data_IF_970553090271
#
_entry.id   IF_970553090271
#
_cell.length_a   1.000
_cell.length_b   1.000
_cell.length_c   1.000
_cell.angle_alpha   90.00
_cell.angle_beta   90.00
_cell.angle_gamma   90.00
#
_symmetry.space_group_name_H-M   'P 1'
#
loop_
_entity.id
_entity.type
_entity.pdbx_description
1 polymer ?
#
# COMPACT_ATOMS: atom_id res chain seq x y z
N UNK A 1 10.81 11.22 1.82
CA UNK A 1 10.00 11.74 3.39
C UNK A 1 9.61 12.97 2.69
N UNK A 2 9.48 13.94 2.36
CA UNK A 2 9.85 15.31 1.49
C UNK A 2 8.54 15.85 0.97
N UNK A 3 8.14 14.48 -0.25
CA UNK A 3 6.87 14.28 -0.86
C UNK A 3 5.37 13.38 0.03
N UNK A 4 5.60 13.00 0.93
CA UNK A 4 4.60 12.27 1.87
C UNK A 4 4.36 13.36 2.51
N UNK A 5 4.97 14.22 3.04
CA UNK A 5 4.44 15.60 3.74
C UNK A 5 3.75 16.66 3.23
N UNK A 6 4.49 16.43 1.66
CA UNK A 6 3.62 17.54 0.53
C UNK A 6 2.34 17.36 0.14
N UNK A 7 2.20 16.12 0.44
CA UNK A 7 0.96 15.88 -0.36
C UNK A 7 -0.96 16.55 0.59
N UNK A 8 -1.36 17.22 -0.55
CA UNK A 8 -2.70 18.15 0.88
C UNK A 8 -3.86 17.19 0.18
N UNK A 9 -3.51 15.94 -0.34
CA UNK A 9 -5.15 15.37 -1.00
C UNK A 9 -4.70 13.48 -0.52
N UNK A 10 -3.77 13.23 0.66
CA UNK A 10 -3.98 12.31 1.34
C UNK A 10 -4.50 13.04 2.99
N UNK A 11 -4.98 11.75 3.57
CA UNK A 11 -5.37 12.69 4.90
C UNK A 11 -4.22 11.94 5.78
N UNK A 12 -3.80 13.16 6.84
CA UNK A 12 -3.16 12.67 8.24
C UNK A 12 -2.20 11.32 8.34
N UNK A 13 -3.68 10.69 8.80
CA UNK A 13 -3.42 9.48 9.40
C UNK A 13 -2.99 8.57 8.56
N UNK A 14 -3.07 8.26 7.08
CA UNK A 14 -2.00 7.64 6.24
C UNK A 14 -1.27 8.03 5.73
N UNK A 15 -0.93 9.38 5.92
CA UNK A 15 0.63 9.84 5.89
C UNK A 15 1.30 9.20 7.05
N UNK A 16 0.63 9.17 8.33
CA UNK A 16 1.29 8.95 9.29
C UNK A 16 1.59 7.29 9.28
N UNK A 17 0.86 6.18 8.95
CA UNK A 17 0.95 4.94 8.42
C UNK A 17 1.37 4.68 7.33
N UNK A 18 2.02 5.46 6.44
CA UNK A 18 2.88 5.27 5.50
C UNK A 18 4.52 5.50 5.76
N UNK A 19 4.55 6.62 6.81
CA UNK A 19 5.82 6.98 7.33
C UNK A 19 6.31 5.72 8.14
N UNK A 20 5.52 5.05 9.25
CA UNK A 20 5.39 4.05 10.28
C UNK A 20 5.86 2.79 9.29
N UNK A 21 5.42 2.40 8.27
CA UNK A 21 5.22 1.67 7.50
C UNK A 21 6.91 1.35 6.71
N UNK A 22 7.63 2.88 6.06
CA UNK A 22 8.70 2.76 5.70
C UNK A 22 9.38 2.76 6.92
N UNK A 23 9.28 3.51 8.17
CA UNK A 23 10.68 3.40 8.99
C UNK A 23 10.49 1.86 8.79
N UNK A 24 9.64 0.90 9.49
CA UNK A 24 9.29 -0.87 9.88
C UNK A 24 10.16 -1.23 8.69
N UNK A 25 10.10 -1.14 7.35
CA UNK A 25 10.81 -1.64 6.21
C UNK A 25 12.17 -1.19 6.00
N UNK A 26 12.42 -0.30 6.69
CA UNK A 26 14.04 0.26 6.47
C UNK A 26 14.65 -0.24 7.61
N UNK A 27 14.05 -0.43 8.89
CA UNK A 27 14.41 -1.02 10.56
C UNK A 27 14.97 -2.64 9.64
N UNK A 28 14.04 -3.16 8.80
CA UNK A 28 13.84 -4.31 8.13
C UNK A 28 15.26 -4.51 7.43
N UNK A 29 16.17 -3.49 6.54
CA UNK A 29 16.89 -3.78 5.92
C UNK A 29 16.61 -3.69 4.68
N UNK A 30 15.32 -2.95 4.35
CA UNK A 30 14.96 -2.56 2.99
C UNK A 30 15.48 -1.84 2.23
N UNK A 31 15.90 -1.24 1.21
CA UNK A 31 16.22 -0.66 0.49
C UNK A 31 16.03 0.72 0.31
N UNK A 32 16.61 1.73 0.22
CA UNK A 32 15.82 3.35 0.61
C UNK A 32 15.39 3.81 -0.91
N UNK A 33 15.72 3.03 -1.76
CA UNK A 33 14.99 2.71 -3.43
C UNK A 33 13.45 2.25 -3.01
N UNK A 34 13.68 1.13 -2.42
CA UNK A 34 12.72 0.25 -2.65
C UNK A 34 11.26 0.80 -1.40
N UNK A 35 12.03 1.60 -0.45
CA UNK A 35 11.32 2.44 0.34
C UNK A 35 10.77 3.96 0.35
N UNK A 36 11.43 4.11 -0.77
CA UNK A 36 10.80 5.49 -1.66
C UNK A 36 9.51 4.85 -2.25
N UNK A 37 9.62 3.72 -3.28
CA UNK A 37 8.62 2.63 -4.02
C UNK A 37 7.34 2.79 -3.13
N UNK A 38 7.81 2.21 -2.27
CA UNK A 38 6.09 2.05 -1.09
C UNK A 38 5.71 3.26 -1.06
N UNK A 39 6.33 4.59 -0.57
CA UNK A 39 5.66 5.56 -0.37
C UNK A 39 4.98 6.49 -1.83
N UNK A 40 5.42 6.55 -3.00
CA UNK A 40 5.29 6.49 -4.76
C UNK A 40 3.72 5.79 -4.45
N UNK A 41 4.28 4.74 -4.54
CA UNK A 41 3.06 3.88 -4.69
C UNK A 41 1.68 3.83 -3.65
N UNK A 42 1.81 3.76 -2.05
CA UNK A 42 1.14 4.04 -1.38
C UNK A 42 0.03 5.76 -1.70
N UNK A 43 1.17 6.75 -2.03
CA UNK A 43 0.24 7.88 -2.14
C UNK A 43 -0.50 7.70 -3.13
N UNK A 44 -0.35 7.23 -4.30
CA UNK A 44 -1.20 7.02 -5.60
C UNK A 44 -3.00 6.63 -4.85
N UNK A 45 -2.08 5.01 -4.23
CA UNK A 45 -3.70 4.10 -3.69
C UNK A 45 -4.54 4.99 -2.57
N UNK A 46 -3.80 6.01 -1.87
CA UNK A 46 -4.73 6.72 -1.01
C UNK A 46 -5.79 7.86 -1.39
N UNK A 47 -4.79 8.72 -2.88
CA UNK A 47 -5.83 9.29 -3.68
C UNK A 47 -6.87 8.46 -4.37
N UNK A 48 -6.72 7.63 -5.14
CA UNK A 48 -7.54 6.79 -5.69
C UNK A 48 -8.66 6.58 -4.49
N UNK A 49 -8.41 5.75 -3.41
CA UNK A 49 -9.12 5.11 -2.72
C UNK A 49 -10.18 6.34 -1.71
N UNK A 50 -9.46 7.73 -1.67
CA UNK A 50 -10.33 8.84 -1.52
C UNK A 50 -11.24 8.68 -0.26
N UNK A 51 -10.41 7.71 0.79
CA UNK A 51 -10.93 7.98 2.11
C UNK A 51 -9.29 7.17 2.74
N UNK A 52 -9.79 7.02 4.53
CA UNK A 52 -7.98 6.41 5.05
C UNK A 52 -8.25 4.68 5.13
N UNK A 53 -6.96 4.19 4.86
CA UNK A 53 -6.85 2.94 4.49
C UNK A 53 -7.40 1.96 5.25
N UNK A 54 -7.07 2.82 6.89
CA UNK A 54 -8.23 1.62 8.31
C UNK A 54 -9.62 1.51 8.06
N UNK A 55 -10.35 2.55 7.31
CA UNK A 55 -11.87 2.39 7.14
C UNK A 55 -11.60 1.70 6.15
N UNK A 56 -11.10 0.93 4.65
CA UNK A 56 -11.32 0.15 3.84
C UNK A 56 -11.56 -0.94 3.90
N UNK A 57 -13.22 -1.47 3.59
CA UNK A 57 -13.34 -3.13 3.51
C UNK A 57 -12.80 -3.54 2.38
N UNK A 58 -12.92 -4.77 2.51
CA UNK A 58 -13.20 -6.26 1.43
C UNK A 58 -13.48 -5.37 -0.03
N UNK A 59 -14.57 -4.88 -0.01
CA UNK A 59 -15.37 -4.39 -1.88
C UNK A 59 -14.29 -3.11 -2.04
N UNK A 60 -14.00 -2.02 -0.81
CA UNK A 60 -13.42 -1.11 -1.37
C UNK A 60 -12.24 -1.63 -2.01
N UNK A 61 -11.00 -2.48 -1.60
CA UNK A 61 -9.55 -2.57 -1.80
C UNK A 61 -10.40 -3.83 -3.61
N UNK A 62 -11.29 -4.43 -3.34
CA UNK A 62 -11.91 -4.85 -5.14
C UNK A 62 -12.10 -3.32 -6.47
N UNK A 63 -12.33 -2.47 -5.74
CA UNK A 63 -12.29 -1.08 -6.16
C UNK A 63 -11.49 -1.00 -6.52
N UNK A 64 -10.27 -0.64 -5.53
CA UNK A 64 -8.92 0.15 -5.79
C UNK A 64 -8.15 -1.14 -6.93
N UNK A 65 -8.10 -2.79 -6.72
CA UNK A 65 -7.29 -3.67 -7.41
C UNK A 65 -7.96 -3.30 -9.00
N UNK A 66 -9.48 -3.37 -8.92
CA UNK A 66 -10.16 -2.78 -10.42
C UNK A 66 -9.71 -1.90 -11.21
N UNK A 67 -8.68 -0.58 -10.27
CA UNK A 67 -8.54 0.52 -10.79
C UNK A 67 -6.87 0.43 -11.19
N UNK A 68 -6.20 -0.34 -10.81
CA UNK A 68 -5.13 -1.15 -10.88
C UNK A 68 -5.03 -1.96 -12.12
N UNK A 69 -5.75 -2.77 -12.44
CA UNK A 69 -6.15 -3.51 -13.53
C UNK A 69 -6.39 -2.73 -14.67
N UNK A 70 -7.66 -1.85 -14.62
CA UNK A 70 -8.15 -1.13 -15.70
C UNK A 70 -7.09 -0.17 -15.97
N UNK A 71 -6.20 0.37 -15.31
CA UNK A 71 -5.01 1.70 -15.50
C UNK A 71 -4.10 1.19 -16.63
N UNK A 72 -3.69 2.58 -17.45
CA UNK A 72 -2.75 2.10 -18.56
C UNK A 72 -1.34 2.14 -18.25
N UNK A 73 -1.00 1.47 -16.75
CA UNK A 73 0.60 1.20 -16.34
C UNK A 73 0.64 -0.16 -16.63
N UNK A 74 2.26 -0.48 -16.92
CA UNK A 74 2.07 -1.85 -17.21
C UNK A 74 2.57 -2.58 -16.67
N UNK A 75 2.37 -3.95 -16.97
CA UNK A 75 2.24 -5.10 -15.99
C UNK A 75 3.01 -5.36 -14.79
N UNK A 76 4.26 -4.78 -14.88
CA UNK A 76 5.32 -4.49 -13.97
C UNK A 76 4.73 -3.68 -12.90
N UNK A 77 4.53 -2.54 -13.22
CA UNK A 77 3.75 -1.59 -12.55
C UNK A 77 2.71 -1.95 -11.66
N UNK A 78 1.52 -2.56 -12.48
CA UNK A 78 0.30 -3.42 -11.93
C UNK A 78 0.41 -3.95 -10.78
N UNK A 79 1.31 -4.96 -11.17
CA UNK A 79 1.90 -5.93 -10.19
C UNK A 79 3.03 -5.76 -8.91
N UNK A 80 3.59 -4.33 -8.89
CA UNK A 80 4.33 -3.55 -8.03
C UNK A 80 3.21 -3.07 -6.94
N UNK A 81 2.31 -2.51 -7.90
CA UNK A 81 1.13 -1.67 -6.73
C UNK A 81 0.79 -3.06 -5.93
N UNK A 82 -0.14 -4.17 -6.39
CA UNK A 82 -0.46 -5.00 -6.00
C UNK A 82 0.02 -5.78 -4.51
N UNK A 83 1.34 -6.16 -4.55
CA UNK A 83 2.37 -6.26 -3.80
C UNK A 83 2.69 -5.26 -2.70
N UNK A 84 2.66 -4.18 -2.86
CA UNK A 84 2.74 -2.99 -1.94
C UNK A 84 1.73 -2.93 -1.11
N UNK A 85 0.61 -2.96 -2.04
CA UNK A 85 -0.99 -2.90 -1.58
C UNK A 85 -1.04 -4.02 -0.65
N UNK A 86 -0.45 -5.48 -0.35
CA UNK A 86 -0.88 -6.44 0.30
C UNK A 86 0.15 -6.59 1.03
N UNK A 87 1.64 -6.06 1.55
CA UNK A 87 2.71 -6.11 2.60
C UNK A 87 2.09 -4.65 3.27
N UNK A 88 1.74 -3.72 3.10
CA UNK A 88 0.99 -2.56 3.35
C UNK A 88 0.09 -2.98 4.53
N UNK A 89 -1.03 -3.91 4.14
CA UNK A 89 -2.69 -4.35 4.95
C UNK A 89 -1.70 -5.20 5.79
N UNK A 90 -0.93 -6.27 5.55
CA UNK A 90 -0.75 -6.90 6.55
C UNK A 90 0.10 -6.52 7.48
N UNK A 91 1.09 -5.54 7.26
CA UNK A 91 1.64 -4.38 8.56
C UNK A 91 0.22 -3.58 9.10
N UNK A 92 -0.23 -3.16 8.80
CA UNK A 92 -1.42 -2.56 9.30
C UNK A 92 -2.68 -3.19 9.74
N UNK A 93 -2.58 -4.19 9.19
CA UNK A 93 -3.08 -5.54 10.48
C UNK A 93 -2.49 -6.07 11.43
N UNK A 94 -1.55 -6.20 11.77
CA UNK A 94 -0.05 -6.41 12.55
C UNK A 94 0.00 -8.13 12.16
N UNK A 95 -0.86 -8.81 11.12
CA UNK A 95 -0.72 -10.17 10.44
C UNK A 95 0.87 -10.71 10.49
N UNK A 96 0.94 -11.32 10.87
CA UNK A 96 2.09 -12.43 10.61
C UNK A 96 2.89 -12.66 9.51
N UNK A 97 4.03 -11.83 9.17
CA UNK A 97 4.73 -12.23 8.03
C UNK A 97 4.99 -13.42 7.78
N UNK A 98 5.77 -13.96 9.07
CA UNK A 98 6.48 -15.30 8.43
C UNK A 98 5.83 -15.87 8.11
N UNK A 99 4.60 -16.38 9.16
CA UNK A 99 3.16 -17.15 8.40
C UNK A 99 2.88 -16.84 6.77
N UNK A 100 3.14 -15.49 6.92
CA UNK A 100 2.42 -15.27 5.29
C UNK A 100 1.17 -15.16 5.27
N UNK A 101 0.35 -14.49 6.58
CA UNK A 101 -0.69 -14.01 7.19
C UNK A 101 -1.37 -13.05 6.18
N UNK A 102 -2.08 -12.71 5.77
CA UNK A 102 -2.93 -11.59 5.11
C UNK A 102 -4.47 -11.23 5.92
N UNK A 103 -5.00 -10.32 5.88
CA UNK A 103 -6.09 -9.75 6.13
C UNK A 103 -7.10 -9.67 5.12
N UNK A 104 -8.34 -10.27 5.28
CA UNK A 104 -9.20 -10.66 4.26
C UNK A 104 -9.72 -9.79 3.23
N UNK A 105 -9.26 -8.37 3.87
CA UNK A 105 -9.22 -7.40 2.40
C UNK A 105 -8.26 -7.39 0.94
N UNK A 106 -7.06 -8.13 1.64
CA UNK A 106 -5.90 -8.48 0.18
C UNK A 106 -5.58 -9.78 0.09
N UNK A 107 -5.77 -10.30 1.03
CA UNK A 107 -5.95 -12.23 1.39
C UNK A 107 -6.16 -12.92 -0.27
N UNK A 108 -6.88 -12.52 -1.06
CA UNK A 108 -7.00 -13.17 -2.42
C UNK A 108 -6.50 -12.28 -3.32
N UNK A 109 -5.42 -11.19 -3.39
CA UNK A 109 -4.99 -10.47 -4.27
C UNK A 109 -3.92 -11.79 -5.06
N UNK A 110 -4.07 -11.76 -6.11
CA UNK A 110 -3.05 -12.95 -6.90
C UNK A 110 -1.92 -11.97 -7.69
N UNK A 111 -0.64 -12.46 -7.34
CA UNK A 111 0.46 -11.77 -7.40
C UNK A 111 1.18 -12.36 -7.93
N UNK A 112 0.96 -13.53 -8.99
CA UNK A 112 1.49 -14.44 -9.84
C UNK A 112 1.65 -13.68 -11.35
#
# INVERSE_FOLDING_TARGET
MKRLYSSTDVCEEDKTNISRMVEHLLAKGVSKGRAVKYIYHLLVLARVAGKPFKSLRREDIERLVSWINASDYTDHTKHDYKIILKKFYQWLRGCNEEEHEYPEEVRWIKTK
#
